data_IF_991762511785
#
_entry.id   IF_991762511785
#
_cell.length_a   1.000
_cell.length_b   1.000
_cell.length_c   1.000
_cell.angle_alpha   90.00
_cell.angle_beta   90.00
_cell.angle_gamma   90.00
#
_symmetry.space_group_name_H-M   'P 1'
#
loop_
_entity.id
_entity.type
_entity.pdbx_description
1 polymer ?
#
# COMPACT_ATOMS: atom_id res chain seq x y z
N UNK A 1 41.56 23.23 40.19
CA UNK A 1 39.90 22.83 40.10
C UNK A 1 39.78 23.32 38.26
N UNK A 2 40.52 22.49 37.24
CA UNK A 2 40.06 22.66 35.97
C UNK A 2 39.40 21.72 35.07
N UNK A 3 39.41 20.06 35.54
CA UNK A 3 39.05 19.59 34.57
C UNK A 3 37.30 19.09 34.63
N UNK A 4 36.72 19.57 35.44
CA UNK A 4 35.03 19.01 35.52
C UNK A 4 34.61 20.16 34.33
N UNK A 5 34.94 21.81 34.20
CA UNK A 5 34.40 22.66 32.88
C UNK A 5 34.71 22.53 32.07
N UNK A 6 35.55 21.73 31.67
CA UNK A 6 36.01 20.84 30.02
C UNK A 6 35.20 20.11 29.25
N UNK A 7 35.15 18.91 30.50
CA UNK A 7 34.48 17.96 30.01
C UNK A 7 32.81 18.39 29.81
N UNK A 8 32.08 19.19 30.47
CA UNK A 8 30.53 19.40 30.18
C UNK A 8 30.75 20.60 28.82
N UNK A 9 31.89 21.37 29.05
CA UNK A 9 32.01 22.22 27.45
C UNK A 9 32.06 21.36 26.60
N UNK A 10 32.91 20.10 26.18
CA UNK A 10 32.90 18.68 25.50
C UNK A 10 31.56 17.95 25.04
N UNK A 11 30.65 17.49 26.27
CA UNK A 11 29.59 17.16 25.96
C UNK A 11 28.58 18.00 25.57
N UNK A 12 28.19 19.27 25.72
CA UNK A 12 27.66 20.25 25.08
C UNK A 12 27.89 20.56 23.61
N UNK A 13 28.70 20.73 23.17
CA UNK A 13 29.25 20.58 21.31
C UNK A 13 29.17 19.46 20.63
N UNK A 14 29.14 18.23 21.52
CA UNK A 14 28.90 16.98 20.52
C UNK A 14 27.13 16.87 20.56
N UNK A 15 26.27 18.02 20.98
CA UNK A 15 24.99 18.26 21.20
C UNK A 15 25.06 19.11 19.46
N UNK A 16 25.80 18.43 18.21
CA UNK A 16 25.72 19.12 16.45
C UNK A 16 25.15 18.27 16.14
N UNK A 17 24.10 19.35 15.95
CA UNK A 17 22.72 18.85 15.21
C UNK A 17 22.91 17.50 14.51
N UNK A 18 22.35 16.45 14.49
CA UNK A 18 21.86 15.36 13.69
C UNK A 18 20.71 15.79 13.11
N UNK A 19 20.91 16.75 12.17
CA UNK A 19 20.54 17.52 10.81
C UNK A 19 20.07 15.97 10.51
N UNK A 20 18.22 15.29 10.29
CA UNK A 20 17.60 14.99 9.84
C UNK A 20 18.51 14.56 8.01
N UNK A 21 19.03 13.51 8.05
CA UNK A 21 19.96 13.36 6.32
C UNK A 21 18.93 13.49 5.20
N UNK A 22 18.76 14.22 4.66
CA UNK A 22 18.11 14.27 3.51
C UNK A 22 17.97 13.22 3.12
N UNK A 23 16.27 13.19 3.13
CA UNK A 23 16.04 11.58 2.54
C UNK A 23 16.73 11.37 1.46
N UNK A 24 17.55 10.38 0.64
CA UNK A 24 18.07 10.23 -0.68
C UNK A 24 17.56 10.54 -1.86
N UNK A 25 17.46 11.91 -2.70
CA UNK A 25 17.21 12.03 -3.87
C UNK A 25 16.74 10.63 -4.49
N UNK A 26 15.22 10.62 -4.84
CA UNK A 26 15.16 9.42 -5.88
C UNK A 26 15.26 9.36 -7.16
N UNK A 27 16.53 9.03 -7.29
CA UNK A 27 17.33 8.95 -9.24
C UNK A 27 15.87 7.76 -9.56
N UNK A 28 16.13 8.42 -11.34
CA UNK A 28 15.00 7.72 -12.18
C UNK A 28 14.58 6.47 -12.12
N UNK A 29 16.49 5.84 -11.73
CA UNK A 29 16.72 4.73 -12.31
C UNK A 29 16.62 3.93 -10.51
N UNK A 30 16.64 4.09 -9.33
CA UNK A 30 16.20 3.93 -7.85
C UNK A 30 14.85 3.41 -8.16
N UNK A 31 13.73 3.88 -8.56
CA UNK A 31 12.35 3.88 -8.73
C UNK A 31 12.39 2.11 -9.29
N UNK A 32 12.25 2.20 -10.33
CA UNK A 32 12.24 0.18 -10.55
C UNK A 32 13.02 -0.63 -9.49
N UNK A 33 14.18 -0.86 -9.20
CA UNK A 33 14.08 -1.42 -8.24
C UNK A 33 13.73 -1.53 -6.72
N UNK A 34 13.45 -0.18 -6.56
CA UNK A 34 12.44 -0.05 -5.09
C UNK A 34 11.17 -0.78 -5.80
N UNK A 35 10.41 -0.61 -7.13
CA UNK A 35 9.38 -1.02 -7.27
C UNK A 35 9.01 -2.92 -7.60
N UNK A 36 10.38 -3.28 -7.88
CA UNK A 36 10.79 -4.56 -7.62
C UNK A 36 10.65 -5.20 -6.20
N UNK A 37 11.77 -4.28 -5.92
CA UNK A 37 12.09 -4.93 -3.78
C UNK A 37 10.43 -4.48 -3.41
N UNK A 38 9.56 -3.51 -3.34
CA UNK A 38 8.12 -3.29 -3.18
C UNK A 38 7.63 -4.88 -3.52
N UNK A 39 7.16 -5.31 -4.81
CA UNK A 39 6.37 -6.26 -5.64
C UNK A 39 7.12 -7.57 -4.48
N UNK A 40 8.62 -7.93 -4.28
CA UNK A 40 8.99 -8.83 -4.27
C UNK A 40 8.89 -8.45 -2.59
N UNK A 41 8.26 -7.71 -1.81
CA UNK A 41 8.16 -7.91 -0.60
C UNK A 41 6.38 -8.46 0.12
N UNK A 42 5.69 -8.45 -1.29
CA UNK A 42 4.03 -8.28 -0.93
C UNK A 42 3.51 -7.38 -1.54
N UNK A 43 4.02 -6.02 -1.91
CA UNK A 43 3.54 -5.07 -2.44
C UNK A 43 2.78 -4.46 -1.58
N UNK A 44 1.34 -4.35 -1.81
CA UNK A 44 -0.10 -3.61 -0.50
C UNK A 44 -0.11 -4.15 0.49
N UNK A 45 0.35 -5.71 0.54
CA UNK A 45 0.08 -6.74 1.46
C UNK A 45 1.20 -7.17 2.61
N UNK A 46 2.56 -6.39 2.41
CA UNK A 46 3.04 -6.39 2.97
C UNK A 46 3.14 -5.64 4.34
N UNK A 47 3.66 -6.81 5.73
CA UNK A 47 3.16 -6.14 6.77
C UNK A 47 1.58 -6.95 7.74
N UNK A 48 0.59 -6.98 6.19
CA UNK A 48 -0.07 -8.06 7.47
C UNK A 48 0.04 -9.08 7.33
N UNK A 49 -1.19 -10.12 8.51
CA UNK A 49 -0.94 -11.46 8.92
C UNK A 49 -1.32 -12.25 7.96
N UNK A 50 -0.59 -13.04 7.37
CA UNK A 50 -0.26 -14.56 6.75
C UNK A 50 -1.85 -15.00 5.98
N UNK A 51 -2.55 -15.17 7.38
CA UNK A 51 -3.85 -15.80 7.42
C UNK A 51 -4.64 -14.65 6.81
N UNK A 52 -4.28 -13.54 7.25
CA UNK A 52 -5.89 -12.62 6.43
C UNK A 52 -5.05 -12.69 4.74
N UNK A 53 -3.96 -12.06 4.60
CA UNK A 53 -3.92 -12.11 3.25
C UNK A 53 -3.98 -13.40 2.47
N UNK A 54 -4.18 -14.42 2.79
CA UNK A 54 -4.69 -15.65 2.71
C UNK A 54 -6.36 -15.84 2.23
N UNK A 55 -6.96 -15.41 3.02
CA UNK A 55 -8.45 -14.76 2.83
C UNK A 55 -8.95 -14.21 1.89
N UNK A 56 -8.22 -12.46 2.17
CA UNK A 56 -8.03 -11.77 1.00
C UNK A 56 -7.93 -12.53 -0.24
N UNK A 57 -6.91 -13.37 -0.33
CA UNK A 57 -6.47 -13.91 -2.10
C UNK A 57 -7.84 -14.76 -2.33
N UNK A 58 -8.01 -15.93 -0.78
CA UNK A 58 -9.45 -16.53 -1.61
C UNK A 58 -10.81 -15.47 -2.49
N UNK A 59 -11.13 -14.43 -1.60
CA UNK A 59 -11.70 -13.80 -1.75
C UNK A 59 -11.63 -13.12 -3.30
N UNK A 60 -10.43 -12.70 -3.73
CA UNK A 60 -10.18 -12.19 -5.12
C UNK A 60 -10.10 -13.31 -6.10
N UNK A 61 -9.96 -14.82 -5.48
CA UNK A 61 -10.31 -15.90 -6.70
C UNK A 61 -11.65 -15.77 -6.98
N UNK A 62 -12.31 -15.82 -5.96
CA UNK A 62 -13.97 -15.71 -5.75
C UNK A 62 -14.31 -14.80 -7.20
N UNK A 63 -14.40 -13.29 -7.00
CA UNK A 63 -14.26 -12.32 -7.03
C UNK A 63 -13.77 -12.61 -8.59
N UNK A 64 -12.37 -13.45 -8.97
CA UNK A 64 -11.82 -13.50 -10.17
C UNK A 64 -12.98 -14.53 -11.42
N UNK A 65 -13.44 -15.41 -10.44
CA UNK A 65 -14.25 -16.28 -11.47
C UNK A 65 -15.91 -16.07 -11.74
N UNK A 66 -16.19 -15.17 -10.89
CA UNK A 66 -17.46 -14.39 -10.77
C UNK A 66 -17.06 -13.30 -11.93
N UNK A 67 -16.01 -12.60 -12.26
CA UNK A 67 -15.78 -11.75 -13.36
C UNK A 67 -15.74 -13.00 -14.62
N UNK A 68 -15.12 -14.11 -14.85
CA UNK A 68 -14.86 -15.00 -16.28
C UNK A 68 -16.13 -15.53 -16.20
N UNK A 69 -17.32 -15.71 -15.27
CA UNK A 69 -18.56 -16.28 -15.68
C UNK A 69 -19.11 -15.14 -16.27
N UNK A 70 -19.38 -13.83 -16.03
CA UNK A 70 -19.81 -12.84 -16.45
C UNK A 70 -19.25 -12.34 -18.14
N UNK A 71 -18.16 -12.50 -18.49
CA UNK A 71 -17.18 -12.69 -19.45
C UNK A 71 -17.90 -14.21 -20.77
N UNK A 72 -18.31 -15.25 -20.08
CA UNK A 72 -18.75 -16.27 -20.83
C UNK A 72 -20.25 -16.05 -21.09
N UNK A 73 -20.93 -15.51 -20.27
CA UNK A 73 -22.52 -14.99 -20.55
C UNK A 73 -22.07 -13.92 -21.51
N UNK A 74 -21.89 -12.72 -21.31
CA UNK A 74 -21.58 -11.82 -22.37
C UNK A 74 -20.87 -12.68 -23.77
N UNK A 75 -20.54 -13.24 -23.77
CA UNK A 75 -20.24 -14.00 -25.08
C UNK A 75 -20.89 -15.11 -25.44
N UNK A 76 -21.84 -15.17 -24.73
CA UNK A 76 -22.95 -16.00 -25.22
C UNK A 76 -24.30 -15.59 -25.51
N UNK A 77 -24.69 -14.45 -24.95
CA UNK A 77 -25.71 -14.25 -24.83
C UNK A 77 -25.99 -12.34 -25.59
N UNK A 78 -24.99 -12.20 -25.72
CA UNK A 78 -24.52 -10.38 -26.80
C UNK A 78 -24.73 -10.73 -28.05
N UNK A 79 -23.84 -11.47 -28.82
CA UNK A 79 -23.86 -11.96 -30.04
C UNK A 79 -25.29 -11.68 -30.61
N UNK A 80 -25.93 -12.47 -30.43
CA UNK A 80 -27.26 -12.71 -30.90
C UNK A 80 -28.27 -11.21 -31.02
N UNK A 81 -27.78 -10.74 -30.13
CA UNK A 81 -28.57 -9.38 -30.05
C UNK A 81 -27.77 -7.86 -30.66
N UNK A 82 -26.86 -7.82 -30.29
CA UNK A 82 -25.92 -6.66 -30.39
C UNK A 82 -24.77 -6.74 -31.56
N UNK A 83 -24.06 -8.32 -31.47
CA UNK A 83 -23.44 -8.59 -32.51
C UNK A 83 -21.86 -8.70 -31.77
N UNK A 84 -20.91 -9.81 -32.45
CA UNK A 84 -19.79 -9.76 -32.10
C UNK A 84 -19.15 -8.64 -31.51
N UNK A 85 -18.54 -7.44 -32.14
CA UNK A 85 -18.01 -6.76 -31.76
C UNK A 85 -17.98 -5.93 -30.50
N UNK A 86 -19.56 -5.72 -30.27
CA UNK A 86 -20.04 -5.09 -28.72
C UNK A 86 -19.36 -6.78 -27.50
N UNK A 87 -19.56 -7.62 -27.79
CA UNK A 87 -19.53 -8.57 -27.46
C UNK A 87 -18.23 -8.64 -26.44
N UNK A 88 -17.17 -8.48 -27.36
CA UNK A 88 -15.56 -8.44 -27.02
C UNK A 88 -15.36 -6.83 -26.40
N UNK A 89 -15.54 -6.13 -27.15
CA UNK A 89 -15.53 -4.84 -26.25
C UNK A 89 -16.18 -4.91 -24.80
N UNK A 90 -17.34 -5.62 -24.56
CA UNK A 90 -17.98 -5.78 -23.44
C UNK A 90 -16.96 -7.10 -22.06
N UNK A 91 -16.82 -7.80 -23.07
CA UNK A 91 -15.20 -8.82 -22.12
C UNK A 91 -14.23 -8.16 -22.00
N UNK A 92 -13.73 -7.42 -22.86
CA UNK A 92 -12.31 -6.88 -22.17
C UNK A 92 -12.88 -5.68 -21.28
N UNK A 93 -13.67 -5.20 -20.50
CA UNK A 93 -14.27 -4.24 -19.67
C UNK A 93 -13.81 -5.25 -18.51
N UNK A 94 -14.21 -6.34 -18.94
CA UNK A 94 -14.29 -7.49 -17.37
C UNK A 94 -12.97 -7.80 -16.85
N UNK A 95 -11.83 -7.95 -18.01
CA UNK A 95 -10.98 -8.24 -17.87
C UNK A 95 -9.86 -7.32 -16.81
N UNK A 96 -10.49 -6.33 -16.97
CA UNK A 96 -9.69 -5.05 -16.44
C UNK A 96 -9.46 -5.70 -14.57
N UNK A 97 -10.90 -5.75 -13.99
CA UNK A 97 -11.11 -5.65 -12.82
C UNK A 97 -9.95 -7.50 -12.15
N UNK A 98 -9.40 -8.42 -13.10
CA UNK A 98 -9.26 -9.18 -13.22
C UNK A 98 -7.61 -9.15 -12.53
N UNK A 99 -7.53 -8.28 -14.02
CA UNK A 99 -5.88 -7.81 -14.07
C UNK A 99 -5.44 -6.55 -12.63
N UNK A 100 -6.01 -6.35 -12.57
CA UNK A 100 -6.08 -5.53 -10.91
C UNK A 100 -6.31 -6.09 -10.02
N UNK A 101 -7.19 -6.96 -9.90
CA UNK A 101 -6.99 -8.30 -8.56
C UNK A 101 -5.74 -8.83 -8.81
N UNK A 102 -5.44 -9.52 -9.71
CA UNK A 102 -4.28 -10.22 -10.04
C UNK A 102 -2.62 -9.55 -9.76
N UNK A 103 -2.66 -8.12 -9.83
CA UNK A 103 -1.49 -7.41 -9.98
C UNK A 103 -1.07 -6.49 -8.39
N UNK A 104 -2.57 -6.23 -7.51
CA UNK A 104 -2.17 -5.73 -6.49
C UNK A 104 -2.53 -7.24 -5.06
N UNK A 105 -2.98 -8.55 -5.50
CA UNK A 105 -3.07 -9.25 -4.53
C UNK A 105 -2.02 -10.71 -4.69
N UNK A 106 -2.12 -11.11 -6.13
CA UNK A 106 -1.05 -12.13 -6.23
C UNK A 106 0.18 -12.61 -5.65
N UNK A 107 1.38 -11.05 -5.37
CA UNK A 107 2.61 -10.88 -4.87
C UNK A 107 2.59 -11.50 -3.31
N UNK A 108 1.15 -10.67 -2.49
CA UNK A 108 1.26 -10.95 -1.29
C UNK A 108 0.46 -12.37 -1.38
N UNK A 109 -0.17 -13.10 -1.80
CA UNK A 109 -0.93 -14.28 -1.58
C UNK A 109 -0.10 -15.04 -1.97
N UNK A 110 0.73 -15.00 -3.30
CA UNK A 110 1.85 -16.25 -3.27
C UNK A 110 2.88 -16.55 -1.96
N UNK A 111 3.52 -14.82 -1.78
CA UNK A 111 3.96 -14.63 -0.05
C UNK A 111 3.51 -15.25 1.31
N UNK A 112 2.26 -15.22 1.50
CA UNK A 112 1.63 -15.45 2.37
C UNK A 112 2.08 -17.12 2.66
N UNK A 113 1.25 -17.34 1.42
CA UNK A 113 1.55 -19.29 1.14
C UNK A 113 2.89 -19.59 1.86
N UNK A 114 3.93 -18.86 1.38
CA UNK A 114 5.56 -19.15 1.52
C UNK A 114 5.37 -19.18 3.30
N UNK A 115 5.02 -17.71 3.98
CA UNK A 115 5.29 -18.18 5.25
C UNK A 115 4.04 -18.54 6.52
N UNK A 116 3.08 -19.15 5.84
CA UNK A 116 2.56 -20.07 6.49
C UNK A 116 3.25 -21.71 7.28
N UNK A 117 4.52 -21.51 6.02
CA UNK A 117 5.22 -22.86 6.35
C UNK A 117 6.82 -22.25 6.89
N UNK A 118 7.11 -20.98 6.96
CA UNK A 118 8.23 -20.75 7.62
C UNK A 118 8.05 -20.46 8.86
N UNK A 119 9.21 -20.76 9.54
CA UNK A 119 9.45 -20.03 10.98
C UNK A 119 9.68 -18.65 11.25
N UNK A 120 9.25 -18.15 12.03
CA UNK A 120 9.43 -16.48 12.37
C UNK A 120 11.14 -16.34 12.39
N UNK A 121 11.17 -14.57 12.09
CA UNK A 121 12.23 -14.41 11.96
C UNK A 121 12.80 -13.99 13.04
N UNK A 122 13.32 -13.64 14.60
CA UNK A 122 13.96 -13.28 14.68
C UNK A 122 14.93 -12.02 14.61
N UNK A 123 14.31 -10.47 14.97
CA UNK A 123 15.36 -9.00 14.26
C UNK A 123 15.47 -8.87 15.94
N UNK A 124 16.49 -8.26 16.07
CA UNK A 124 16.99 -7.51 17.23
C UNK A 124 17.86 -6.28 17.09
N UNK A 125 17.00 -5.26 17.70
CA UNK A 125 17.93 -4.26 17.24
C UNK A 125 17.48 -2.88 18.46
N UNK A 126 18.30 -2.11 18.02
CA UNK A 126 17.44 -0.57 19.04
C UNK A 126 16.54 0.29 18.05
N UNK A 127 15.60 0.80 18.98
CA UNK A 127 14.40 1.37 18.45
C UNK A 127 15.04 2.85 17.93
N UNK A 128 14.92 3.30 16.63
CA UNK A 128 15.14 4.27 16.07
C UNK A 128 14.08 5.31 15.87
N UNK A 129 12.69 4.78 15.61
CA UNK A 129 11.59 5.55 15.17
C UNK A 129 10.67 4.78 15.58
N UNK A 130 8.97 5.27 15.89
CA UNK A 130 7.62 4.37 16.03
C UNK A 130 6.77 5.57 15.39
N UNK A 131 5.90 5.17 14.88
CA UNK A 131 5.09 5.95 13.78
C UNK A 131 3.73 4.78 13.91
N UNK A 132 2.24 5.71 14.34
CA UNK A 132 1.27 4.78 14.84
C UNK A 132 0.70 4.85 12.65
N UNK A 133 1.74 5.51 11.94
CA UNK A 133 0.76 5.92 10.44
C UNK A 133 2.28 5.05 9.70
N UNK A 134 1.41 4.67 8.99
CA UNK A 134 2.96 4.09 7.83
C UNK A 134 1.82 3.97 6.29
N UNK A 135 2.89 3.56 5.63
CA UNK A 135 2.05 3.78 3.95
C UNK A 135 1.41 2.14 3.75
N UNK A 136 0.88 1.29 4.82
CA UNK A 136 -0.10 0.31 4.40
C UNK A 136 -1.28 0.95 5.67
N UNK A 137 -2.38 0.23 5.07
CA UNK A 137 -3.47 1.20 5.29
C UNK A 137 -3.91 0.34 6.54
N UNK A 138 -4.03 1.09 7.98
CA UNK A 138 -3.83 0.72 9.34
C UNK A 138 -3.40 -0.22 9.74
N UNK A 139 -1.84 -0.26 9.59
CA UNK A 139 -0.35 -0.54 9.56
C UNK A 139 -0.06 0.99 10.55
N UNK A 140 0.90 0.73 11.20
CA UNK A 140 2.22 1.53 11.88
C UNK A 140 3.53 1.18 11.42
N UNK A 141 4.50 2.21 11.80
CA UNK A 141 5.46 1.74 10.88
C UNK A 141 7.01 1.71 12.19
N UNK A 142 8.02 0.68 12.62
CA UNK A 142 8.68 0.91 13.77
C UNK A 142 10.17 0.38 12.29
N UNK A 143 11.11 1.67 13.32
CA UNK A 143 12.43 1.72 12.48
C UNK A 143 13.24 1.14 13.92
N UNK A 144 13.34 0.00 13.71
CA UNK A 144 14.95 -0.73 14.30
C UNK A 144 16.30 -0.53 13.56
N UNK A 145 17.59 0.15 14.08
CA UNK A 145 18.85 -0.14 13.94
C UNK A 145 19.09 -1.24 14.09
N UNK A 146 19.68 -2.14 13.77
CA UNK A 146 20.13 -3.57 13.57
C UNK A 146 21.86 -3.64 13.11
N UNK A 147 22.44 -4.38 13.37
CA UNK A 147 24.02 -5.01 12.94
C UNK A 147 23.85 -4.03 11.17
N UNK A 148 22.76 -4.72 10.68
CA UNK A 148 22.90 -4.61 9.27
C UNK A 148 22.75 -2.94 8.45
N UNK A 149 21.86 -2.13 9.26
CA UNK A 149 21.68 -0.56 9.09
C UNK A 149 20.19 -0.80 10.11
N UNK A 150 19.91 0.63 9.37
CA UNK A 150 18.10 0.73 9.93
C UNK A 150 17.44 -0.10 8.95
N UNK A 151 16.60 -0.93 9.73
CA UNK A 151 15.32 -1.93 9.11
C UNK A 151 14.17 -1.05 9.50
N UNK A 152 12.95 -0.94 8.50
CA UNK A 152 11.53 -0.31 8.52
C UNK A 152 10.94 -1.96 8.54
N UNK A 153 9.67 -1.94 9.46
CA UNK A 153 9.20 -2.67 10.02
C UNK A 153 7.22 -2.10 9.96
N UNK A 154 6.40 -3.13 9.16
CA UNK A 154 5.24 -2.21 9.05
C UNK A 154 4.40 -3.36 10.11
N UNK A 155 3.97 -2.50 11.53
CA UNK A 155 3.34 -3.30 12.78
C UNK A 155 1.96 -2.84 12.73
N UNK A 156 1.36 -4.34 13.74
CA UNK A 156 -0.10 -4.03 13.55
C UNK A 156 -0.24 -2.79 14.97
N UNK A 157 -1.05 -1.69 14.95
CA UNK A 157 -1.55 -0.71 16.18
C UNK A 157 -1.88 -1.33 17.46
N UNK A 158 -2.19 -2.79 17.70
CA UNK A 158 -2.12 -3.29 19.25
C UNK A 158 -0.68 -3.20 19.49
N UNK A 159 0.33 -3.81 18.74
CA UNK A 159 1.98 -3.55 18.89
C UNK A 159 2.58 -2.72 18.89
N UNK A 160 2.14 -1.70 18.26
CA UNK A 160 3.09 -0.62 18.74
C UNK A 160 2.55 0.09 20.09
N UNK A 161 1.54 -0.02 20.36
CA UNK A 161 1.35 0.37 22.18
C UNK A 161 2.36 0.16 23.06
N UNK A 162 2.55 -1.35 22.61
CA UNK A 162 3.64 -1.84 23.38
C UNK A 162 4.86 -1.51 23.19
N UNK A 163 5.71 -0.59 22.49
CA UNK A 163 6.66 -0.08 22.22
C UNK A 163 6.78 1.76 22.69
N UNK A 164 7.65 1.75 24.04
CA UNK A 164 7.68 2.43 24.30
C UNK A 164 8.44 3.81 23.56
N UNK A 165 7.99 5.23 23.95
CA UNK A 165 8.81 6.85 23.35
C UNK A 165 10.10 6.91 23.01
N UNK A 166 10.99 6.23 23.91
CA UNK A 166 12.62 5.95 24.22
C UNK A 166 13.44 5.35 23.20
N UNK A 167 14.59 5.25 23.17
CA UNK A 167 15.43 4.66 22.56
C UNK A 167 15.56 3.47 22.77
N UNK A 168 15.13 2.09 22.75
CA UNK A 168 15.10 1.11 23.72
C UNK A 168 15.32 -0.23 22.89
N UNK A 169 16.13 -1.31 23.09
CA UNK A 169 16.56 -2.89 22.54
C UNK A 169 14.95 -3.04 22.36
N UNK A 170 14.68 -3.46 21.31
CA UNK A 170 13.76 -4.45 20.90
C UNK A 170 14.08 -5.80 19.86
N UNK A 171 13.18 -6.71 20.19
CA UNK A 171 13.08 -7.95 19.76
C UNK A 171 11.72 -8.11 18.87
N UNK A 172 12.11 -8.33 17.82
CA UNK A 172 10.73 -8.81 16.67
C UNK A 172 10.81 -9.90 16.15
N UNK A 173 9.96 -10.65 16.02
CA UNK A 173 9.29 -11.94 15.76
C UNK A 173 8.94 -11.74 13.95
N UNK A 174 9.20 -11.61 13.56
CA UNK A 174 8.63 -11.08 11.62
C UNK A 174 8.94 -12.41 10.97
N UNK A 175 7.61 -12.53 10.34
CA UNK A 175 7.44 -13.23 9.18
C UNK A 175 9.17 -12.80 7.68
N UNK A 176 9.39 -14.23 7.31
CA UNK A 176 10.56 -13.78 6.34
C UNK A 176 10.14 -12.82 5.01
N UNK A 177 8.92 -13.69 4.63
CA UNK A 177 8.59 -12.84 3.17
C UNK A 177 7.32 -11.58 3.38
N UNK A 178 6.36 -11.72 3.86
CA UNK A 178 5.41 -10.35 3.96
C UNK A 178 5.90 -9.79 5.36
N UNK A 179 7.33 -9.83 5.95
CA UNK A 179 7.82 -8.99 7.02
C UNK A 179 6.70 -8.64 7.85
N UNK A 180 5.83 -9.90 8.21
CA UNK A 180 4.30 -9.41 9.09
C UNK A 180 5.49 -9.76 10.49
N UNK A 181 5.34 -8.56 11.59
CA UNK A 181 5.14 -8.77 13.16
C UNK A 181 4.49 -9.30 13.66
N UNK A 182 4.67 -10.74 14.48
CA UNK A 182 4.30 -11.51 14.77
C UNK A 182 4.14 -10.96 16.72
N UNK A 183 5.12 -10.69 16.79
CA UNK A 183 5.79 -10.06 18.46
C UNK A 183 6.53 -9.27 18.44
N UNK A 184 6.24 -8.19 19.59
CA UNK A 184 7.46 -6.77 19.61
C UNK A 184 7.55 -7.54 21.44
N UNK A 185 8.74 -7.99 21.58
CA UNK A 185 9.38 -8.10 22.85
C UNK A 185 10.25 -6.73 23.02
N UNK A 186 10.09 -5.76 24.49
CA UNK A 186 11.45 -4.16 24.43
C UNK A 186 12.21 -5.32 25.63
N UNK A 187 13.26 -5.31 25.21
CA UNK A 187 14.66 -5.36 26.41
C UNK A 187 14.54 -4.28 26.69
N UNK A 188 14.33 -3.86 28.44
CA UNK A 188 14.82 -2.92 29.13
C UNK A 188 13.45 -2.17 29.86
N UNK A 189 13.83 -1.34 30.71
CA UNK A 189 12.47 -0.35 30.89
C UNK A 189 11.56 0.22 30.63
N UNK A 190 10.10 0.09 30.42
CA UNK A 190 9.39 0.81 29.68
C UNK A 190 8.65 1.66 30.67
N UNK A 191 10.19 2.79 30.35
CA UNK A 191 9.78 4.05 31.56
C UNK A 191 8.73 5.39 30.84
N UNK A 192 8.56 5.16 29.53
CA UNK A 192 7.59 6.29 29.11
C UNK A 192 6.61 5.74 28.21
N UNK A 193 5.45 5.53 28.42
CA UNK A 193 4.28 5.46 27.11
C UNK A 193 4.29 6.49 26.40
N UNK A 194 4.01 6.13 24.88
CA UNK A 194 4.26 6.63 23.98
C UNK A 194 3.03 7.47 23.83
N UNK A 195 3.17 8.78 23.62
CA UNK A 195 2.03 9.69 23.47
C UNK A 195 1.84 9.44 21.41
N UNK A 196 0.81 9.02 21.20
CA UNK A 196 0.56 8.95 19.97
C UNK A 196 0.28 10.39 19.69
N UNK A 197 0.74 11.07 18.29
CA UNK A 197 0.47 11.92 17.69
C UNK A 197 -0.87 11.91 17.06
N UNK A 198 -2.00 12.43 17.41
CA UNK A 198 -3.47 12.56 16.34
C UNK A 198 -2.85 12.20 15.33
N UNK A 199 -3.43 11.42 14.38
CA UNK A 199 -3.42 11.35 12.95
C UNK A 199 -4.33 12.33 11.98
N UNK A 200 -3.15 13.27 11.31
CA UNK A 200 -4.47 14.35 10.65
C UNK A 200 -4.98 13.69 10.02
N UNK A 201 -6.86 13.77 9.55
CA UNK A 201 -7.64 13.39 9.29
C UNK A 201 -6.90 12.92 7.60
N UNK A 202 -6.40 13.97 6.82
CA UNK A 202 -6.31 14.09 5.57
C UNK A 202 -4.82 12.83 5.25
N UNK A 203 -4.40 12.44 6.49
CA UNK A 203 -3.28 11.07 6.01
C UNK A 203 -3.93 10.05 6.15
N UNK A 204 -5.40 10.14 6.94
CA UNK A 204 -5.98 8.94 6.33
C UNK A 204 -6.37 8.78 5.48
N UNK A 205 -6.87 9.80 4.59
CA UNK A 205 -7.56 9.90 3.34
C UNK A 205 -6.54 9.39 2.48
N UNK A 206 -5.16 9.81 2.42
CA UNK A 206 -4.28 9.62 1.37
C UNK A 206 -3.95 8.24 1.42
N UNK A 207 -3.74 7.88 2.57
CA UNK A 207 -3.62 5.53 2.73
C UNK A 207 -4.58 5.27 1.99
N UNK A 208 -5.92 5.65 1.67
CA UNK A 208 -7.20 4.99 0.90
C UNK A 208 -6.79 4.99 -0.62
N UNK A 209 -6.47 6.25 -1.19
CA UNK A 209 -6.23 6.16 -2.45
C UNK A 209 -5.61 5.38 -2.95
N UNK A 210 -4.94 4.42 -3.43
CA UNK A 210 -4.03 3.55 -3.66
C UNK A 210 -5.21 2.16 -3.55
N UNK A 211 -6.23 2.21 -3.03
CA UNK A 211 -7.11 1.17 -3.04
C UNK A 211 -8.46 1.21 -3.59
N UNK A 212 -8.46 3.15 -3.42
CA UNK A 212 -10.20 3.78 -4.06
C UNK A 212 -9.47 3.97 -5.75
N UNK A 213 -8.83 4.25 -5.70
CA UNK A 213 -8.41 4.48 -7.23
C UNK A 213 -8.56 3.40 -7.97
N UNK A 214 -8.19 1.91 -7.52
CA UNK A 214 -8.05 0.73 -9.09
C UNK A 214 -9.83 0.22 -8.68
N UNK A 215 -10.38 0.67 -8.06
CA UNK A 215 -11.84 -0.06 -7.78
C UNK A 215 -12.35 0.81 -8.26
N UNK A 216 -12.67 2.24 -8.03
CA UNK A 216 -13.26 3.10 -9.27
C UNK A 216 -12.63 3.25 -10.47
N UNK A 217 -11.33 2.67 -11.05
CA UNK A 217 -11.12 2.33 -12.34
C UNK A 217 -12.31 1.15 -13.12
N UNK A 218 -12.29 0.37 -11.92
CA UNK A 218 -12.77 -1.08 -12.27
C UNK A 218 -14.43 -0.87 -12.70
N UNK A 219 -14.51 -0.01 -11.64
CA UNK A 219 -16.51 0.29 -11.80
C UNK A 219 -16.73 1.39 -12.74
N UNK A 220 -15.66 2.19 -12.76
CA UNK A 220 -15.87 3.18 -14.38
C UNK A 220 -15.76 2.02 -15.11
N UNK A 221 -15.08 1.67 -15.57
CA UNK A 221 -14.79 0.75 -16.80
C UNK A 221 -16.00 -0.36 -17.34
N UNK A 222 -16.35 -1.20 -16.33
CA UNK A 222 -17.73 -2.01 -15.94
C UNK A 222 -19.02 -0.91 -16.39
N UNK A 223 -19.55 -0.04 -15.68
CA UNK A 223 -20.39 0.53 -15.48
C UNK A 223 -20.85 1.39 -16.79
N UNK A 224 -19.32 1.87 -17.80
CA UNK A 224 -18.90 2.46 -18.86
C UNK A 224 -19.60 1.62 -19.97
N UNK A 225 -19.14 0.40 -20.21
CA UNK A 225 -19.13 -0.43 -20.50
C UNK A 225 -20.92 -1.16 -20.77
N UNK A 226 -21.15 -1.41 -20.06
CA UNK A 226 -22.61 -1.96 -19.35
C UNK A 226 -23.67 -1.04 -20.15
N UNK A 227 -23.21 0.45 -19.51
CA UNK A 227 -24.45 1.62 -20.20
C UNK A 227 -24.43 1.74 -21.52
N UNK A 228 -23.44 1.69 -22.59
CA UNK A 228 -23.38 1.87 -23.61
C UNK A 228 -23.96 0.76 -24.02
N UNK A 229 -23.31 -0.78 -24.03
CA UNK A 229 -24.27 -2.11 -24.44
C UNK A 229 -25.69 -2.18 -24.36
N UNK A 230 -26.43 -1.67 -23.31
CA UNK A 230 -27.56 -1.36 -23.17
C UNK A 230 -28.46 -0.33 -23.88
N UNK A 231 -27.35 0.88 -24.66
CA UNK A 231 -28.08 2.05 -25.25
C UNK A 231 -28.58 1.20 -26.50
N UNK A 232 -29.77 1.41 -27.12
CA UNK A 232 -30.40 1.46 -28.56
C UNK A 232 -29.41 1.80 -29.84
N UNK A 233 -28.25 1.44 -30.39
CA UNK A 233 -27.67 2.03 -31.31
C UNK A 233 -28.42 1.27 -32.53
N UNK A 234 -28.57 1.67 -33.43
CA UNK A 234 -28.27 0.46 -34.74
C UNK A 234 -27.02 0.12 -35.01
N UNK A 235 -26.09 0.76 -35.32
CA UNK A 235 -24.88 0.50 -36.31
C UNK A 235 -23.78 0.33 -35.11
N UNK A 236 -23.38 -1.14 -35.08
CA UNK A 236 -22.69 -2.08 -34.58
C UNK A 236 -21.39 -1.89 -34.24
N UNK A 237 -20.69 -0.33 -35.39
CA UNK A 237 -19.50 -0.15 -35.34
C UNK A 237 -19.31 1.35 -34.75
N UNK A 238 -20.23 2.07 -34.87
CA UNK A 238 -20.39 3.15 -34.47
C UNK A 238 -20.51 2.80 -32.37
N UNK A 239 -21.57 1.84 -32.06
CA UNK A 239 -21.87 1.42 -30.91
C UNK A 239 -20.15 0.75 -30.19
N UNK A 240 -19.65 -0.06 -30.92
CA UNK A 240 -18.54 -0.65 -30.42
C UNK A 240 -17.51 0.44 -30.07
N UNK A 241 -17.37 1.89 -30.74
CA UNK A 241 -16.50 2.35 -30.74
C UNK A 241 -17.04 3.69 -29.99
N UNK A 242 -18.13 3.89 -29.44
CA UNK A 242 -18.64 4.77 -28.51
C UNK A 242 -18.55 3.76 -27.11
N UNK A 243 -18.61 2.58 -27.14
CA UNK A 243 -18.43 1.94 -25.69
C UNK A 243 -16.85 2.23 -25.00
N UNK A 244 -16.06 2.14 -26.36
CA UNK A 244 -14.30 2.19 -26.02
C UNK A 244 -14.06 3.75 -25.95
N UNK A 245 -14.72 4.92 -26.44
CA UNK A 245 -14.32 5.96 -26.32
C UNK A 245 -15.26 6.51 -24.42
N UNK A 246 -16.18 5.70 -23.90
CA UNK A 246 -16.97 6.23 -22.94
C UNK A 246 -16.08 5.51 -22.24
N UNK A 247 -15.76 4.37 -21.92
CA UNK A 247 -14.73 3.83 -20.90
C UNK A 247 -13.37 4.57 -20.95
N UNK A 248 -12.69 4.39 -21.84
CA UNK A 248 -11.64 5.37 -22.21
C UNK A 248 -11.73 7.04 -21.46
N UNK A 249 -13.12 7.37 -21.66
CA UNK A 249 -13.16 9.02 -21.31
C UNK A 249 -13.59 9.03 -19.53
N UNK A 250 -14.44 7.84 -19.44
CA UNK A 250 -14.22 7.18 -17.60
C UNK A 250 -13.13 7.70 -16.77
N UNK A 251 -12.52 6.67 -17.57
CA UNK A 251 -10.91 5.67 -17.12
C UNK A 251 -10.64 7.00 -16.98
N UNK A 252 -9.94 8.15 -18.18
CA UNK A 252 -9.31 9.14 -17.95
C UNK A 252 -9.31 9.88 -16.83
N UNK A 253 -11.21 10.30 -16.67
CA UNK A 253 -11.45 11.12 -15.75
C UNK A 253 -11.51 10.53 -14.17
N UNK A 254 -11.65 8.82 -13.96
CA UNK A 254 -11.22 8.42 -12.51
C UNK A 254 -9.28 8.52 -12.00
N UNK A 255 -8.79 8.49 -13.00
CA UNK A 255 -7.47 8.30 -12.83
C UNK A 255 -6.93 10.37 -12.94
N UNK A 256 -7.62 11.37 -13.77
CA UNK A 256 -7.39 12.65 -13.41
C UNK A 256 -7.99 13.12 -12.24
N UNK A 257 -8.92 13.01 -11.43
CA UNK A 257 -9.25 13.32 -10.50
C UNK A 257 -8.56 12.76 -9.61
N UNK A 258 -8.41 11.23 -9.31
CA UNK A 258 -7.82 10.64 -8.41
C UNK A 258 -5.85 11.77 -8.07
N UNK A 259 -5.40 11.48 -9.20
CA UNK A 259 -4.13 12.52 -9.86
C UNK A 259 -4.39 13.87 -9.01
N UNK A 260 -5.07 14.30 -9.43
CA UNK A 260 -5.31 15.96 -9.11
C UNK A 260 -5.33 16.37 -7.65
N UNK A 261 -6.27 14.71 -6.25
CA UNK A 261 -6.96 14.84 -5.41
C UNK A 261 -5.49 14.55 -4.26
N UNK A 262 -4.58 13.96 -5.11
CA UNK A 262 -3.38 13.14 -4.50
C UNK A 262 -2.76 14.40 -4.27
N UNK A 263 -2.46 15.05 -5.49
CA UNK A 263 -0.83 16.21 -5.20
C UNK A 263 -1.85 17.22 -4.54
N UNK A 264 -3.07 17.38 -4.32
CA UNK A 264 -3.59 18.29 -3.24
C UNK A 264 -3.45 18.01 -2.01
N UNK A 265 -3.94 16.79 -1.46
CA UNK A 265 -3.56 15.96 -0.09
C UNK A 265 -2.23 16.23 0.41
N UNK A 266 -1.22 16.08 -0.51
CA UNK A 266 0.19 16.16 -0.26
C UNK A 266 0.96 17.60 -0.41
N UNK A 267 0.08 18.59 -0.78
CA UNK A 267 0.30 19.53 -0.28
C UNK A 267 -0.01 20.22 1.35
N UNK A 268 -1.39 19.52 1.42
CA UNK A 268 -2.15 19.92 2.39
C UNK A 268 -0.97 19.10 3.80
N UNK A 269 -0.59 17.85 3.54
CA UNK A 269 0.02 17.43 4.45
C UNK A 269 1.53 17.60 4.71
N UNK A 270 1.97 18.45 3.22
CA UNK A 270 3.57 19.58 3.72
C UNK A 270 3.31 20.27 4.26
N UNK A 271 2.42 20.87 4.28
CA UNK A 271 1.74 22.41 5.01
C UNK A 271 1.69 22.06 6.61
N UNK A 272 1.75 21.05 7.12
CA UNK A 272 1.34 20.34 8.65
C UNK A 272 2.64 20.33 8.96
N UNK A 273 3.94 19.65 7.97
CA UNK A 273 5.33 19.37 8.89
C UNK A 273 6.07 20.75 9.23
N UNK A 274 6.18 20.84 10.43
CA UNK A 274 7.29 22.22 10.84
C UNK A 274 8.28 22.10 10.03
N UNK A 275 8.33 23.69 9.48
CA UNK A 275 9.21 24.08 8.36
C UNK A 275 10.46 24.50 9.68
N UNK A 276 11.57 23.45 9.54
CA UNK A 276 12.37 23.47 10.36
C UNK A 276 13.89 24.64 10.23
#
# INVERSE_FOLDING_TARGET
MGKKRAQVRQVRQQIRKVQPKSGAPTSAGQTRRQREQFVQAGGMLQGYAPDLVVRIGYYAIGIAVVCLLIIAAILIFVPPIYGWPDAVAASIAWVLPIALLASFIAPGFRLALKDRKAEGRLVQGQLVGASSVSTSMGLGMLMVQTRGGVEQFLVPPARLKQVPGNQVNVVLTVTPNLRHVRSVGVMGQRVVGRVEPAVPPVMKRLQQLPVITPVALALAAVIGDDAVALSPIPNQLIHASLAILVGAALGAAVYGISFFLQRRMMTEVQAMVPKG
#
